data_IF_107779719638
#
_entry.id   IF_107779719638
#
_cell.length_a   1.000
_cell.length_b   1.000
_cell.length_c   1.000
_cell.angle_alpha   90.00
_cell.angle_beta   90.00
_cell.angle_gamma   90.00
#
_symmetry.space_group_name_H-M   'P 1'
#
loop_
_entity.id
_entity.type
_entity.pdbx_description
1 polymer ?
#
# COMPACT_ATOMS: atom_id res chain seq x y z
N UNK A 1 -20.83 -27.53 -3.98
CA UNK A 1 -19.95 -27.97 -4.68
C UNK A 1 -18.65 -27.14 -4.33
N UNK A 2 -18.10 -26.85 -3.50
CA UNK A 2 -17.13 -25.54 -3.28
C UNK A 2 -16.13 -26.63 -2.59
N UNK A 3 -15.51 -27.94 -3.10
CA UNK A 3 -14.46 -28.89 -2.69
C UNK A 3 -13.12 -29.38 -3.61
N UNK A 4 -13.84 -28.33 -5.31
CA UNK A 4 -12.32 -28.46 -5.85
C UNK A 4 -11.15 -27.71 -5.70
N UNK A 5 -11.58 -26.76 -5.24
CA UNK A 5 -10.17 -25.81 -5.14
C UNK A 5 -9.23 -25.55 -3.73
N UNK A 6 -10.14 -26.47 -3.08
CA UNK A 6 -9.12 -26.95 -1.50
C UNK A 6 -8.36 -27.71 -1.69
N UNK A 7 -8.00 -28.70 -2.72
CA UNK A 7 -7.28 -30.05 -3.55
C UNK A 7 -6.85 -29.81 -5.15
N UNK A 8 -6.85 -28.31 -5.54
CA UNK A 8 -6.04 -28.28 -6.51
C UNK A 8 -4.49 -28.18 -6.20
N UNK A 9 -4.02 -29.01 -7.25
CA UNK A 9 -2.39 -28.69 -7.47
C UNK A 9 -1.23 -27.40 -7.94
N UNK A 10 -0.75 -27.55 -7.21
CA UNK A 10 0.23 -25.70 -8.02
C UNK A 10 -0.24 -25.73 -9.53
N UNK A 11 -0.14 -26.73 -10.34
CA UNK A 11 0.05 -26.73 -11.99
C UNK A 11 -1.75 -26.41 -12.32
N UNK A 12 -2.56 -27.08 -11.42
CA UNK A 12 -4.02 -26.81 -11.64
C UNK A 12 -4.42 -25.45 -11.40
N UNK A 13 -3.62 -25.18 -10.01
CA UNK A 13 -4.18 -23.56 -10.17
C UNK A 13 -3.33 -22.19 -11.38
N UNK A 14 -2.24 -23.45 -11.30
CA UNK A 14 -1.85 -22.09 -12.69
C UNK A 14 -2.44 -22.25 -13.45
N UNK A 15 -2.61 -23.08 -14.26
CA UNK A 15 -3.95 -23.47 -15.39
C UNK A 15 -4.83 -22.48 -15.73
N UNK A 16 -5.82 -22.52 -14.34
CA UNK A 16 -7.18 -22.40 -14.43
C UNK A 16 -6.40 -20.58 -14.08
N UNK A 17 -5.84 -19.79 -13.27
CA UNK A 17 -5.27 -18.36 -13.43
C UNK A 17 -4.67 -17.89 -14.59
N UNK A 18 -4.13 -18.92 -15.41
CA UNK A 18 -3.79 -18.27 -16.87
C UNK A 18 -5.25 -18.30 -17.48
N UNK A 19 -6.14 -18.90 -17.57
CA UNK A 19 -7.13 -19.09 -18.03
C UNK A 19 -8.39 -18.26 -17.63
N UNK A 20 -8.32 -17.68 -16.34
CA UNK A 20 -8.93 -16.67 -15.72
C UNK A 20 -8.26 -15.23 -16.02
N UNK A 21 -7.44 -15.07 -16.35
CA UNK A 21 -6.56 -13.88 -16.86
C UNK A 21 -6.80 -13.81 -18.17
N UNK A 22 -6.65 -14.71 -19.56
CA UNK A 22 -7.30 -14.89 -20.43
C UNK A 22 -8.53 -14.47 -21.07
N UNK A 23 -9.95 -14.90 -20.02
CA UNK A 23 -10.34 -14.63 -20.10
C UNK A 23 -11.11 -12.55 -19.60
N UNK A 24 -10.49 -12.39 -18.43
CA UNK A 24 -10.56 -11.06 -18.05
C UNK A 24 -10.10 -10.11 -19.43
N UNK A 25 -8.71 -10.74 -19.87
CA UNK A 25 -8.05 -9.70 -21.13
C UNK A 25 -9.38 -9.84 -21.67
N UNK A 26 -9.79 -10.90 -22.44
CA UNK A 26 -10.78 -10.71 -23.50
C UNK A 26 -11.86 -9.82 -22.98
N UNK A 27 -12.38 -9.83 -21.95
CA UNK A 27 -13.42 -9.27 -21.51
C UNK A 27 -13.35 -7.72 -21.26
N UNK A 28 -12.20 -7.24 -21.06
CA UNK A 28 -11.45 -5.88 -21.32
C UNK A 28 -11.26 -5.17 -22.29
N UNK A 29 -11.03 -5.76 -23.36
CA UNK A 29 -10.93 -6.03 -24.91
C UNK A 29 -12.26 -5.40 -25.10
N UNK A 30 -13.21 -5.80 -24.96
CA UNK A 30 -14.54 -5.91 -25.50
C UNK A 30 -15.91 -4.87 -24.98
N UNK A 31 -14.84 -4.09 -23.88
CA UNK A 31 -15.58 -3.11 -23.34
C UNK A 31 -16.27 -1.40 -23.86
N UNK A 32 -17.09 -1.38 -23.93
CA UNK A 32 -17.57 0.10 -24.29
C UNK A 32 -16.57 0.90 -23.52
N UNK A 33 -16.80 2.36 -24.16
CA UNK A 33 -15.76 3.22 -23.46
C UNK A 33 -16.83 3.76 -22.30
N UNK A 34 -18.05 3.51 -22.02
CA UNK A 34 -18.36 3.84 -20.71
C UNK A 34 -18.44 2.53 -19.63
N UNK A 35 -18.52 2.01 -19.89
CA UNK A 35 -18.00 0.85 -19.43
C UNK A 35 -16.91 0.39 -18.63
N UNK A 36 -15.72 0.82 -19.68
CA UNK A 36 -14.51 1.36 -18.88
C UNK A 36 -14.35 2.38 -18.22
N UNK A 37 -14.67 3.48 -18.25
CA UNK A 37 -14.94 4.56 -17.71
C UNK A 37 -15.20 4.42 -16.31
N UNK A 38 -16.43 3.57 -16.15
CA UNK A 38 -17.02 2.96 -14.86
C UNK A 38 -16.08 2.31 -13.96
N UNK A 39 -15.84 1.23 -14.59
CA UNK A 39 -14.68 0.12 -13.86
C UNK A 39 -13.35 0.81 -13.57
N UNK A 40 -12.72 2.01 -14.25
CA UNK A 40 -11.73 2.91 -14.05
C UNK A 40 -11.75 3.74 -12.54
N UNK A 41 -12.91 4.18 -12.64
CA UNK A 41 -13.75 4.87 -10.93
C UNK A 41 -14.09 3.97 -10.45
N UNK A 42 -14.28 2.41 -10.09
CA UNK A 42 -14.39 1.62 -9.58
C UNK A 42 -13.67 1.46 -8.56
N UNK A 43 -12.37 0.87 -9.71
CA UNK A 43 -10.91 0.72 -9.23
C UNK A 43 -10.22 2.04 -8.50
N UNK A 44 -10.57 3.24 -8.84
CA UNK A 44 -9.91 4.38 -8.47
C UNK A 44 -10.55 4.51 -7.07
N UNK A 45 -11.86 4.38 -7.02
CA UNK A 45 -12.40 4.00 -5.76
C UNK A 45 -11.98 3.20 -4.86
N UNK A 46 -11.79 1.95 -5.06
CA UNK A 46 -11.43 0.31 -4.25
C UNK A 46 -9.91 0.65 -4.30
N UNK A 47 -8.91 1.00 -4.98
CA UNK A 47 -7.65 1.62 -4.31
C UNK A 47 -7.72 2.74 -3.12
N UNK A 48 -8.64 3.91 -3.57
CA UNK A 48 -8.64 4.57 -2.76
C UNK A 48 -9.41 4.45 -1.07
N UNK A 49 -10.16 3.21 -0.76
CA UNK A 49 -10.63 2.74 0.50
C UNK A 49 -9.47 1.99 0.87
N UNK A 50 -9.10 1.19 -0.17
CA UNK A 50 -8.06 0.10 0.60
C UNK A 50 -6.55 1.27 1.03
N UNK A 51 -6.26 2.32 0.70
CA UNK A 51 -5.52 2.75 1.35
C UNK A 51 -5.84 3.42 2.44
N UNK A 52 -7.03 4.07 2.75
CA UNK A 52 -7.89 4.76 3.73
C UNK A 52 -7.61 3.67 4.73
N UNK A 53 -8.69 2.60 4.67
CA UNK A 53 -8.67 1.58 5.49
C UNK A 53 -7.62 1.04 6.19
N UNK A 54 -6.26 1.38 5.14
CA UNK A 54 -4.79 0.99 5.58
C UNK A 54 -4.59 1.83 6.99
N UNK A 55 -5.05 3.21 7.51
CA UNK A 55 -4.71 3.89 8.69
C UNK A 55 -5.94 4.25 9.15
N UNK A 56 -7.01 3.37 9.14
CA UNK A 56 -8.49 3.23 9.84
C UNK A 56 -8.64 3.29 11.63
N UNK A 57 -6.94 1.79 11.93
CA UNK A 57 -7.14 1.83 13.12
C UNK A 57 -6.39 2.89 13.69
N UNK A 58 -5.82 3.76 13.17
CA UNK A 58 -4.72 4.77 13.43
C UNK A 58 -6.08 6.17 13.85
N UNK A 59 -6.79 6.43 13.56
CA UNK A 59 -7.71 7.22 13.03
C UNK A 59 -7.76 7.76 14.59
N UNK A 60 -7.39 9.49 14.36
CA UNK A 60 -6.95 10.35 15.58
C UNK A 60 -5.76 10.08 16.61
N UNK A 61 -5.03 8.67 16.91
CA UNK A 61 -3.98 8.73 17.52
C UNK A 61 -2.77 9.64 17.22
N UNK A 62 -3.05 10.62 16.60
CA UNK A 62 -1.88 11.28 16.26
C UNK A 62 -2.15 12.53 17.31
N UNK A 63 -3.30 12.59 18.06
CA UNK A 63 -4.04 13.90 18.74
C UNK A 63 -4.67 13.19 20.04
N UNK A 64 -4.66 12.12 20.24
CA UNK A 64 -4.94 11.12 21.34
C UNK A 64 -3.95 10.42 21.67
N UNK A 65 -2.63 10.72 21.67
CA UNK A 65 -1.18 9.77 22.45
C UNK A 65 -1.78 9.14 23.60
N UNK A 66 -1.38 8.08 23.20
CA UNK A 66 -1.90 6.28 24.04
C UNK A 66 -0.52 6.30 24.38
N UNK A 67 0.46 6.52 25.82
CA UNK A 67 1.30 5.64 26.38
C UNK A 67 2.07 4.21 26.27
N UNK A 68 0.47 3.48 25.64
CA UNK A 68 0.32 2.17 26.85
C UNK A 68 0.94 1.49 25.43
N UNK A 69 0.54 1.96 24.07
CA UNK A 69 0.09 1.50 23.05
C UNK A 69 1.82 1.40 22.59
N UNK A 70 2.35 0.13 21.61
CA UNK A 70 3.84 0.33 20.86
C UNK A 70 3.26 0.75 19.73
N UNK A 71 3.67 2.13 19.22
CA UNK A 71 4.12 2.72 18.12
C UNK A 71 5.79 2.31 17.47
N UNK A 72 6.64 2.29 17.82
CA UNK A 72 8.28 1.80 17.14
C UNK A 72 8.14 0.81 16.42
N UNK A 73 7.26 -0.10 16.53
CA UNK A 73 7.44 -1.15 15.76
C UNK A 73 6.29 -1.53 14.81
N UNK A 74 5.44 -0.80 15.02
CA UNK A 74 3.81 -0.62 14.06
C UNK A 74 4.47 -0.35 12.60
N UNK A 75 4.02 -1.45 11.87
CA UNK A 75 4.81 -1.66 10.71
C UNK A 75 3.85 -0.50 9.48
N UNK A 76 3.53 0.42 9.60
CA UNK A 76 3.10 1.44 9.22
C UNK A 76 3.23 2.90 9.64
N UNK A 77 3.86 2.95 10.83
CA UNK A 77 4.25 3.84 11.77
C UNK A 77 5.82 3.73 11.56
N UNK A 78 6.52 3.30 10.98
CA UNK A 78 8.15 2.19 11.00
C UNK A 78 9.05 3.43 9.70
N UNK A 79 9.49 4.53 10.25
CA UNK A 79 9.91 5.51 9.75
C UNK A 79 11.25 5.31 9.13
N UNK A 80 11.80 4.33 10.43
CA UNK A 80 13.29 3.87 10.36
C UNK A 80 14.44 3.98 11.27
N UNK A 81 15.36 4.35 11.16
CA UNK A 81 16.74 4.83 12.35
C UNK A 81 17.22 5.57 11.42
N UNK A 82 17.68 7.04 12.10
CA UNK A 82 18.62 7.93 11.36
C UNK A 82 20.14 7.38 11.39
N UNK A 83 20.29 7.02 10.27
CA UNK A 83 21.64 6.00 9.90
C UNK A 83 22.36 6.62 8.50
N UNK A 84 21.49 7.78 8.26
CA UNK A 84 22.28 8.36 6.85
C UNK A 84 22.86 10.02 7.42
N UNK A 85 23.98 10.29 6.99
CA UNK A 85 24.60 11.74 7.37
C UNK A 85 24.41 12.59 6.38
N UNK A 86 23.44 13.65 6.97
CA UNK A 86 23.04 14.59 6.07
C UNK A 86 24.53 15.10 5.35
N UNK A 87 24.63 15.44 4.11
CA UNK A 87 25.74 15.94 3.36
C UNK A 87 26.31 17.61 3.03
N UNK A 88 24.81 17.91 3.89
CA UNK A 88 24.95 19.16 4.23
C UNK A 88 25.72 20.24 5.53
N UNK A 89 25.26 19.64 6.81
CA UNK A 89 25.03 19.53 7.99
C UNK A 89 25.86 18.62 8.74
N UNK A 90 25.90 17.58 8.37
CA UNK A 90 26.92 16.42 9.13
C UNK A 90 25.63 15.90 10.09
N UNK A 91 23.90 16.39 9.82
CA UNK A 91 22.99 15.77 10.95
C UNK A 91 23.24 14.21 10.51
N UNK A 92 22.57 13.38 11.20
CA UNK A 92 21.90 12.38 10.84
C UNK A 92 20.14 12.53 10.73
N UNK A 93 20.17 11.91 9.41
CA UNK A 93 18.99 12.09 8.58
C UNK A 93 18.21 10.48 8.49
N UNK A 94 16.55 10.22 8.62
CA UNK A 94 16.14 9.50 8.12
C UNK A 94 16.93 9.09 6.44
N UNK A 95 16.29 7.72 6.01
CA UNK A 95 16.45 7.20 4.66
C UNK A 95 15.32 7.53 4.37
N UNK A 96 15.58 8.15 2.63
CA UNK A 96 14.23 8.78 1.94
C UNK A 96 13.62 10.34 2.68
N UNK A 97 14.54 10.90 3.64
CA UNK A 97 14.06 12.36 3.98
C UNK A 97 14.70 13.59 2.47
N UNK A 98 13.32 13.87 3.29
CA UNK A 98 13.65 15.21 1.77
C UNK A 98 14.88 16.10 1.96
N UNK A 99 15.43 16.73 1.01
CA UNK A 99 16.38 17.27 1.15
C UNK A 99 16.17 18.89 1.84
N UNK A 100 16.69 19.49 2.75
CA UNK A 100 16.63 20.43 3.31
C UNK A 100 16.23 20.50 4.44
N UNK A 101 15.42 19.37 5.04
CA UNK A 101 14.69 19.32 6.45
C UNK A 101 15.55 19.26 7.79
N UNK A 102 17.47 18.56 7.65
CA UNK A 102 17.92 18.48 8.32
C UNK A 102 18.74 20.40 8.56
N UNK A 103 18.15 20.72 7.65
CA UNK A 103 19.15 22.24 7.43
C UNK A 103 17.97 23.12 8.58
N UNK A 104 18.82 23.00 9.78
CA UNK A 104 17.84 24.14 11.09
C UNK A 104 19.22 24.44 10.91
N UNK A 105 19.29 26.41 10.77
CA UNK A 105 19.93 26.97 11.71
C UNK A 105 19.84 27.10 13.03
N UNK A 106 19.51 26.22 13.49
CA UNK A 106 19.07 25.89 14.96
C UNK A 106 18.48 26.78 15.85
N UNK A 107 17.55 27.68 14.95
CA UNK A 107 16.38 27.78 16.19
C UNK A 107 15.03 27.86 15.65
#
# INVERSE_FOLDING_TARGET
MVASRANETPEQASVRLGDQRTRQAASRAAESPEQRQTRREDDRTSRSTSRAARWTFMEREGFQYDPTKNYDNHCQLYIGRMTEICSYCDALKWPGEAPGMCYSNGK
#
